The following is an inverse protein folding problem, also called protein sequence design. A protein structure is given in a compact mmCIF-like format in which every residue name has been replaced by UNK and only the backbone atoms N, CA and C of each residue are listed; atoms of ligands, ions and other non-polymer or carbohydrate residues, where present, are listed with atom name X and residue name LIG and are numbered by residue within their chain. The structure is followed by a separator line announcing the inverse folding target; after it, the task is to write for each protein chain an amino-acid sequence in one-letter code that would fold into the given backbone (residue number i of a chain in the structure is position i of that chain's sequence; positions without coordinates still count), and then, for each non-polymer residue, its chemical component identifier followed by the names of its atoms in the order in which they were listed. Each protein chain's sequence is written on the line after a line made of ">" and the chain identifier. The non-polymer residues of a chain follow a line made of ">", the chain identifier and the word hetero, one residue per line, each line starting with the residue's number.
data_IF_814700704860
#
_entry.id   IF_814700704860
#
_cell.length_a   1.000
_cell.length_b   1.000
_cell.length_c   1.000
_cell.angle_alpha   90.00
_cell.angle_beta   90.00
_cell.angle_gamma   90.00
#
_symmetry.space_group_name_H-M   'P 1'
#
loop_
_entity.id
_entity.type
_entity.pdbx_description
1 polymer ?
#
# COMPACT_ATOMS: atom_id res chain seq x y z
N UNK A 1 -34.70 -23.31 3.77
CA UNK A 1 -33.37 -23.57 4.79
C UNK A 1 -32.10 -22.73 4.07
N UNK A 2 -32.46 -22.90 2.45
CA UNK A 2 -30.87 -21.43 1.87
C UNK A 2 -31.06 -20.45 2.60
N UNK A 3 -32.02 -19.64 2.57
CA UNK A 3 -32.20 -18.21 3.53
C UNK A 3 -32.26 -18.10 4.98
N UNK A 4 -32.04 -18.74 5.76
CA UNK A 4 -31.48 -18.68 6.83
C UNK A 4 -30.04 -18.45 7.39
N UNK A 5 -29.59 -18.99 6.27
CA UNK A 5 -27.87 -19.06 6.00
C UNK A 5 -26.89 -18.33 5.82
N UNK A 6 -27.69 -16.87 5.22
CA UNK A 6 -27.53 -15.67 4.17
C UNK A 6 -27.65 -14.62 5.44
N UNK A 7 -28.52 -15.13 6.36
CA UNK A 7 -28.85 -13.83 7.49
C UNK A 7 -27.38 -14.03 8.58
N UNK A 8 -27.14 -15.45 9.07
CA UNK A 8 -26.24 -15.61 9.82
C UNK A 8 -25.08 -15.23 9.51
N UNK A 9 -24.41 -15.30 7.76
CA UNK A 9 -23.12 -14.69 8.13
C UNK A 9 -22.67 -13.11 7.93
N UNK A 10 -24.05 -12.52 7.80
CA UNK A 10 -23.90 -11.01 8.05
C UNK A 10 -23.81 -10.47 9.67
N UNK A 11 -24.50 -11.41 10.15
CA UNK A 11 -24.20 -11.05 11.66
C UNK A 11 -22.88 -11.56 12.67
N UNK A 12 -21.86 -11.77 11.96
CA UNK A 12 -20.44 -12.23 12.63
C UNK A 12 -19.31 -11.24 12.38
N UNK A 13 -19.58 -10.10 11.43
CA UNK A 13 -19.06 -9.08 10.82
C UNK A 13 -18.82 -7.62 12.05
N UNK A 14 -19.67 -7.83 13.02
CA UNK A 14 -19.91 -6.86 13.93
C UNK A 14 -19.43 -6.67 15.43
N UNK A 15 -18.76 -7.81 16.18
CA UNK A 15 -17.85 -7.59 17.16
C UNK A 15 -16.87 -8.36 17.13
N UNK A 16 -15.86 -6.65 16.78
CA UNK A 16 -14.84 -6.36 17.55
C UNK A 16 -13.80 -4.85 16.89
N UNK A 17 -14.96 -3.88 17.41
CA UNK A 17 -14.57 -2.99 17.18
C UNK A 17 -14.51 -2.04 18.53
N UNK A 18 -13.43 -2.39 19.40
CA UNK A 18 -13.17 -1.96 20.52
C UNK A 18 -13.03 -0.65 20.33
N UNK A 19 -13.44 0.46 20.49
CA UNK A 19 -13.13 1.71 20.80
C UNK A 19 -12.37 1.96 21.25
N UNK A 20 -11.30 2.29 20.31
CA UNK A 20 -10.05 2.72 20.96
C UNK A 20 -10.29 4.26 21.09
N UNK A 21 -10.02 4.35 22.30
CA UNK A 21 -9.82 5.68 22.83
C UNK A 21 -9.05 6.63 21.90
N UNK A 22 -9.66 7.50 21.03
CA UNK A 22 -9.00 8.44 20.49
C UNK A 22 -8.10 9.24 21.20
N UNK A 23 -7.01 9.15 21.96
CA UNK A 23 -6.17 9.77 22.68
C UNK A 23 -5.94 11.08 21.74
N UNK A 24 -5.93 12.39 22.84
CA UNK A 24 -5.73 13.73 22.37
C UNK A 24 -4.48 14.23 21.85
N UNK A 25 -4.41 14.27 20.58
CA UNK A 25 -3.16 14.85 20.01
C UNK A 25 -3.14 15.97 19.04
N UNK A 26 -4.63 16.15 18.86
CA UNK A 26 -4.71 17.26 17.97
C UNK A 26 -4.21 18.44 18.55
N UNK A 27 -3.50 18.93 19.35
CA UNK A 27 -2.81 20.41 19.68
C UNK A 27 -1.83 20.73 18.32
N UNK A 28 -2.12 21.96 17.79
CA UNK A 28 -1.34 22.25 16.75
C UNK A 28 -2.44 23.39 16.12
N UNK A 29 -2.86 24.47 16.51
CA UNK A 29 -3.13 25.81 16.11
C UNK A 29 -4.60 25.74 14.84
N UNK A 30 -5.59 25.70 15.64
CA UNK A 30 -6.37 26.63 15.16
C UNK A 30 -6.73 27.50 13.47
N UNK A 31 -7.66 26.20 12.97
CA UNK A 31 -8.73 26.45 11.95
C UNK A 31 -9.67 27.13 12.70
N UNK A 32 -10.05 28.45 13.12
CA UNK A 32 -11.15 29.10 13.84
C UNK A 32 -12.16 28.86 12.59
N UNK A 33 -12.63 28.05 12.36
CA UNK A 33 -14.27 28.27 11.63
C UNK A 33 -15.07 28.82 12.44
N UNK A 34 -15.49 30.57 12.22
CA UNK A 34 -16.34 30.95 12.99
C UNK A 34 -17.55 30.27 12.81
N UNK A 35 -18.48 29.56 13.74
CA UNK A 35 -19.53 29.32 14.10
C UNK A 35 -20.57 29.87 13.48
N UNK A 36 -21.25 29.79 12.42
CA UNK A 36 -22.61 30.60 12.82
C UNK A 36 -23.63 29.88 13.54
N UNK A 37 -23.66 30.47 14.91
CA UNK A 37 -24.30 30.57 16.15
C UNK A 37 -25.68 30.38 15.61
N UNK A 38 -26.74 29.70 14.68
CA UNK A 38 -27.62 29.22 14.48
C UNK A 38 -28.06 27.97 16.00
N UNK A 39 -28.29 29.01 17.16
CA UNK A 39 -28.86 27.72 18.62
C UNK A 39 -30.38 27.59 17.98
N UNK A 40 -30.55 26.62 17.21
CA UNK A 40 -31.56 25.81 16.90
C UNK A 40 -31.44 25.10 18.53
N UNK A 41 -32.51 25.76 19.20
CA UNK A 41 -33.15 24.60 19.94
C UNK A 41 -33.61 23.43 20.09
N UNK A 42 -32.70 21.88 19.87
CA UNK A 42 -33.39 20.88 19.22
C UNK A 42 -34.48 20.52 20.67
N UNK A 43 -35.42 19.95 20.61
CA UNK A 43 -36.31 20.07 21.05
C UNK A 43 -37.26 18.76 21.34
N UNK A 44 -37.78 18.25 22.13
CA UNK A 44 -38.31 16.53 22.03
C UNK A 44 -39.41 16.77 21.10
N UNK A 45 -39.91 17.65 20.89
CA UNK A 45 -40.78 17.75 19.50
C UNK A 45 -40.31 17.55 18.51
N UNK A 46 -39.38 17.96 18.55
CA UNK A 46 -38.33 17.43 17.02
C UNK A 46 -38.32 15.99 16.87
N UNK A 47 -38.68 15.19 17.62
CA UNK A 47 -39.22 14.05 17.65
C UNK A 47 -40.39 13.35 17.82
N UNK A 48 -41.32 14.08 17.49
CA UNK A 48 -42.64 13.67 17.25
C UNK A 48 -43.51 13.17 16.06
N UNK A 49 -44.49 12.09 16.10
CA UNK A 49 -44.62 11.55 14.58
C UNK A 49 -45.41 12.81 13.84
N UNK A 50 -45.27 13.12 12.36
CA UNK A 50 -45.71 13.92 11.61
C UNK A 50 -46.59 13.14 10.64
N UNK A 51 -47.71 13.31 10.85
CA UNK A 51 -48.90 13.14 9.30
C UNK A 51 -48.30 12.75 7.98
N UNK A 52 -48.55 11.90 7.69
CA UNK A 52 -48.56 11.20 6.16
C UNK A 52 -49.05 11.82 4.72
N UNK A 53 -48.43 12.40 3.96
CA UNK A 53 -48.75 13.01 2.72
C UNK A 53 -48.37 11.95 1.42
N UNK A 54 -49.10 11.42 0.73
CA UNK A 54 -49.08 10.39 -0.37
C UNK A 54 -48.00 10.94 -1.37
N UNK A 55 -47.38 10.09 -2.00
CA UNK A 55 -45.81 10.15 -2.35
C UNK A 55 -44.64 9.60 -2.46
N UNK A 56 -43.62 9.68 -3.22
CA UNK A 56 -42.09 9.17 -2.97
C UNK A 56 -41.81 9.38 -1.10
N UNK A 57 -41.67 10.28 -0.84
CA UNK A 57 -41.66 10.53 1.00
C UNK A 57 -42.00 9.46 1.27
N UNK A 58 -43.41 9.20 1.27
CA UNK A 58 -44.11 8.47 2.05
C UNK A 58 -43.51 6.57 1.77
N UNK A 59 -43.30 6.61 0.60
CA UNK A 59 -42.60 5.31 0.29
C UNK A 59 -41.71 5.07 1.04
N UNK A 60 -40.54 6.44 0.97
CA UNK A 60 -39.33 6.44 1.78
C UNK A 60 -39.38 6.23 3.41
N UNK A 61 -40.16 6.35 3.97
CA UNK A 61 -40.63 6.42 5.34
C UNK A 61 -41.15 5.74 5.73
N UNK A 62 -41.77 4.35 4.64
CA UNK A 62 -42.89 3.31 5.22
C UNK A 62 -42.15 2.38 4.81
N UNK A 63 -41.45 2.10 3.90
CA UNK A 63 -40.74 1.09 3.34
C UNK A 63 -39.04 1.40 3.59
N UNK A 64 -38.95 -0.26 4.51
CA UNK A 64 -37.61 0.32 5.19
C UNK A 64 -35.93 -0.52 4.00
N UNK A 65 -36.31 -0.84 2.74
CA UNK A 65 -35.66 -1.86 2.04
C UNK A 65 -35.15 -0.67 0.90
N UNK A 66 -36.22 0.40 0.82
CA UNK A 66 -36.24 1.94 -0.40
C UNK A 66 -35.31 2.46 0.68
N UNK A 67 -35.67 3.10 1.91
CA UNK A 67 -34.96 4.04 2.95
C UNK A 67 -33.80 3.45 2.68
N UNK A 68 -33.38 2.31 2.70
CA UNK A 68 -31.81 1.84 2.87
C UNK A 68 -31.32 1.99 1.82
N UNK A 69 -31.76 1.63 0.16
CA UNK A 69 -31.76 2.17 -0.97
C UNK A 69 -31.37 3.35 -1.31
N UNK A 70 -32.16 4.24 -0.62
CA UNK A 70 -32.20 5.80 -1.02
C UNK A 70 -30.51 6.46 -0.37
N UNK A 71 -30.43 5.51 0.64
CA UNK A 71 -29.60 6.08 1.95
C UNK A 71 -27.98 5.37 1.46
N UNK A 72 -27.94 4.64 0.68
CA UNK A 72 -26.84 4.13 -0.31
C UNK A 72 -26.11 4.79 -1.39
N UNK A 73 -27.67 5.76 -2.15
CA UNK A 73 -27.40 6.77 -2.77
C UNK A 73 -26.83 7.90 -2.46
N UNK A 74 -27.83 8.56 -1.53
CA UNK A 74 -27.66 10.11 -0.51
C UNK A 74 -27.69 9.67 1.05
N UNK A 75 -26.56 9.48 1.94
CA UNK A 75 -26.23 9.18 2.96
C UNK A 75 -27.30 11.06 3.47
N UNK A 76 -28.41 9.92 4.68
CA UNK A 76 -28.81 10.94 5.46
C UNK A 76 -30.58 10.88 4.56
N UNK A 77 -30.85 10.93 3.34
CA UNK A 77 -32.45 10.98 2.69
C UNK A 77 -33.31 10.28 3.06
N UNK A 78 -33.19 9.06 3.96
CA UNK A 78 -34.20 7.89 4.70
C UNK A 78 -34.63 9.13 5.59
N UNK A 79 -33.70 9.97 6.70
CA UNK A 79 -33.57 10.72 7.87
C UNK A 79 -34.52 11.79 7.28
N UNK A 80 -34.16 12.56 6.50
CA UNK A 80 -34.65 13.53 6.06
C UNK A 80 -36.42 13.34 5.35
N UNK A 81 -36.38 12.40 4.86
CA UNK A 81 -37.60 11.77 4.26
C UNK A 81 -38.26 11.57 5.66
N UNK A 82 -37.93 10.89 6.73
CA UNK A 82 -38.48 11.20 7.95
C UNK A 82 -38.68 12.39 8.91
N UNK A 83 -38.38 13.53 8.34
CA UNK A 83 -38.60 14.90 8.83
C UNK A 83 -37.65 14.81 9.87
N UNK A 84 -36.31 14.02 10.08
CA UNK A 84 -35.71 14.36 11.38
C UNK A 84 -34.34 15.22 10.10
N UNK A 85 -34.23 16.42 9.92
CA UNK A 85 -33.55 17.23 8.85
C UNK A 85 -32.01 17.18 10.21
N UNK A 86 -31.48 17.43 11.26
CA UNK A 86 -30.55 17.60 11.97
C UNK A 86 -29.84 16.14 11.97
N UNK A 87 -30.43 14.93 11.98
CA UNK A 87 -30.24 13.60 12.14
C UNK A 87 -29.54 13.16 10.30
N UNK A 88 -30.29 13.84 9.21
CA UNK A 88 -30.13 14.25 7.78
C UNK A 88 -28.54 14.63 7.53
N UNK A 89 -28.68 16.33 8.38
CA UNK A 89 -27.64 16.96 8.29
C UNK A 89 -26.21 16.56 8.91
N UNK A 90 -26.08 15.61 9.80
CA UNK A 90 -25.36 15.17 10.59
C UNK A 90 -24.32 13.69 9.60
N UNK A 91 -25.46 12.60 8.93
CA UNK A 91 -25.11 11.77 8.26
C UNK A 91 -24.43 12.26 6.69
N UNK A 92 -25.36 13.16 6.36
CA UNK A 92 -24.95 13.97 5.20
C UNK A 92 -22.99 14.47 5.47
N UNK A 93 -22.90 15.25 6.53
CA UNK A 93 -21.24 16.25 6.96
C UNK A 93 -20.60 14.99 7.07
N UNK A 94 -20.87 13.38 7.60
CA UNK A 94 -20.07 12.76 7.76
C UNK A 94 -19.39 11.82 6.40
N UNK A 95 -20.56 11.74 5.81
CA UNK A 95 -20.28 10.83 4.73
C UNK A 95 -19.50 11.86 3.43
N UNK A 96 -19.68 13.15 3.14
CA UNK A 96 -19.03 13.95 2.65
C UNK A 96 -17.46 14.37 2.98
N UNK A 97 -17.37 14.05 4.36
CA UNK A 97 -16.09 14.19 5.03
C UNK A 97 -15.50 12.80 4.44
N UNK A 98 -15.90 12.01 5.12
CA UNK A 98 -15.36 10.93 4.51
C UNK A 98 -14.97 10.44 3.15
N UNK A 99 -15.84 10.68 2.21
CA UNK A 99 -15.35 10.73 1.10
C UNK A 99 -14.17 11.54 0.34
N UNK A 100 -14.09 13.09 0.85
CA UNK A 100 -13.11 13.78 0.57
C UNK A 100 -12.29 13.40 1.19
N UNK A 101 -11.67 12.83 2.38
CA UNK A 101 -11.06 12.30 3.38
C UNK A 101 -9.79 11.37 2.53
N UNK A 102 -11.22 10.53 2.36
CA UNK A 102 -10.83 9.48 1.14
C UNK A 102 -10.00 9.53 -0.16
N UNK A 103 -10.42 10.31 -0.97
CA UNK A 103 -9.92 10.94 -2.25
C UNK A 103 -8.71 11.81 -1.63
N UNK A 104 -8.63 12.41 -1.32
CA UNK A 104 -7.60 13.09 -0.57
C UNK A 104 -6.29 12.44 -0.55
N UNK A 105 -6.54 11.07 0.41
CA UNK A 105 -5.79 10.32 1.09
C UNK A 105 -5.26 8.92 -0.01
N UNK A 106 -6.27 8.92 -1.41
CA UNK A 106 -5.84 8.34 -2.45
C UNK A 106 -5.11 8.54 -3.21
N UNK A 107 -5.36 10.11 -3.57
CA UNK A 107 -4.50 11.18 -4.53
C UNK A 107 -3.06 11.17 -4.32
N UNK A 108 -2.74 11.43 -2.41
CA UNK A 108 -1.37 11.40 -1.84
C UNK A 108 -0.76 10.24 -2.05
N UNK A 109 -1.17 8.93 -1.89
CA UNK A 109 -0.66 7.60 -2.21
C UNK A 109 -0.29 7.55 -3.66
N UNK A 110 -1.31 7.92 -4.63
CA UNK A 110 -0.75 7.90 -5.96
C UNK A 110 -0.04 8.79 -6.08
N UNK A 111 0.31 9.92 -5.32
CA UNK A 111 1.74 10.74 -5.53
C UNK A 111 2.85 10.29 -4.88
N UNK A 112 2.74 9.65 -3.90
CA UNK A 112 3.92 8.92 -3.28
C UNK A 112 4.70 7.39 -3.74
N UNK A 113 3.34 6.94 -4.41
CA UNK A 113 3.94 5.45 -5.45
C UNK A 113 4.37 6.44 -6.45
N UNK A 114 3.98 7.10 -7.41
CA UNK A 114 4.52 7.74 -8.41
C UNK A 114 6.46 8.42 -8.35
N UNK A 115 6.16 8.79 -6.81
CA UNK A 115 8.07 9.88 -6.60
C UNK A 115 8.68 7.85 -6.22
N UNK A 116 8.25 7.00 -5.25
CA UNK A 116 9.05 6.13 -5.41
C UNK A 116 9.69 5.24 -6.84
N UNK A 117 8.31 5.45 -7.97
CA UNK A 117 8.98 4.73 -8.67
C UNK A 117 10.00 5.57 -9.74
N UNK A 118 9.71 7.33 -9.25
CA UNK A 118 10.74 7.97 -10.04
C UNK A 118 11.82 7.86 -9.99
N UNK A 119 12.33 7.94 -8.29
CA UNK A 119 13.18 7.83 -7.67
C UNK A 119 14.20 5.53 -8.04
N UNK A 120 13.40 5.07 -7.75
CA UNK A 120 13.48 3.43 -8.47
C UNK A 120 14.48 3.65 -9.89
N UNK A 121 13.43 4.46 -10.80
CA UNK A 121 14.45 4.58 -12.23
C UNK A 121 15.75 5.15 -12.38
N UNK A 122 16.29 5.50 -11.09
CA UNK A 122 17.32 6.87 -10.78
C UNK A 122 18.30 5.57 -10.09
N UNK A 123 17.41 5.01 -9.08
CA UNK A 123 18.72 4.56 -7.74
C UNK A 123 19.03 3.18 -7.73
N UNK A 124 17.81 2.44 -8.30
CA UNK A 124 18.14 1.20 -8.38
C UNK A 124 18.26 0.42 -9.95
N UNK A 125 19.48 -0.40 -9.89
CA UNK A 125 19.71 -1.16 -11.25
C UNK A 125 20.11 -2.65 -11.34
N UNK A 126 19.69 -3.12 -12.07
CA UNK A 126 19.64 -4.71 -12.36
C UNK A 126 21.20 -5.44 -12.94
N UNK A 127 21.75 -4.03 -13.67
CA UNK A 127 23.24 -4.21 -13.56
C UNK A 127 24.33 -4.48 -12.63
N UNK A 128 23.98 -3.26 -11.65
CA UNK A 128 24.83 -3.15 -9.73
C UNK A 128 23.65 -4.63 -9.21
N UNK A 129 22.78 -4.31 -9.87
CA UNK A 129 22.41 -5.88 -8.67
C UNK A 129 22.92 -6.84 -9.39
N UNK A 130 23.48 -7.50 -10.42
CA UNK A 130 23.98 -8.66 -11.11
C UNK A 130 25.26 -8.81 -10.69
N UNK A 131 25.89 -7.39 -10.84
CA UNK A 131 27.64 -7.41 -10.60
C UNK A 131 27.57 -7.69 -8.36
N UNK A 132 26.83 -7.09 -8.19
CA UNK A 132 26.57 -7.73 -6.51
C UNK A 132 26.69 -9.04 -6.55
N UNK A 133 25.26 -9.52 -7.26
CA UNK A 133 25.08 -11.22 -7.34
C UNK A 133 26.43 -12.19 -7.73
N UNK A 134 26.64 -11.84 -8.43
CA UNK A 134 28.43 -12.51 -8.53
C UNK A 134 29.27 -12.57 -7.57
N UNK A 135 29.59 -10.92 -6.83
CA UNK A 135 30.36 -10.87 -5.69
C UNK A 135 29.96 -11.86 -4.76
N UNK A 136 28.17 -11.92 -4.86
CA UNK A 136 27.92 -12.97 -3.78
C UNK A 136 28.23 -13.96 -3.51
N UNK A 137 28.28 -14.72 -5.12
CA UNK A 137 28.66 -15.93 -4.83
C UNK A 137 30.40 -16.26 -4.79
N UNK A 138 30.72 -15.33 -5.67
CA UNK A 138 32.45 -15.44 -5.53
C UNK A 138 32.71 -15.28 -3.85
N UNK A 139 32.29 -14.48 -3.08
CA UNK A 139 32.92 -14.27 -1.99
C UNK A 139 32.01 -14.80 -1.10
N UNK A 140 31.33 -16.34 -0.86
CA UNK A 140 30.82 -17.17 -0.40
C UNK A 140 31.18 -18.40 -1.00
N UNK A 141 31.97 -18.48 -1.71
CA UNK A 141 32.41 -19.69 -2.39
C UNK A 141 31.29 -21.01 -2.95
N UNK A 142 30.47 -20.40 -3.48
CA UNK A 142 28.89 -20.60 -3.86
C UNK A 142 29.00 -20.85 -5.52
N UNK A 143 29.02 -21.91 -6.39
CA UNK A 143 29.12 -22.22 -7.87
C UNK A 143 28.09 -22.40 -8.44
N UNK A 144 27.56 -21.63 -9.52
CA UNK A 144 26.39 -21.84 -10.83
C UNK A 144 26.59 -22.37 -11.65
N UNK A 145 26.49 -23.14 -12.77
CA UNK A 145 26.69 -23.40 -14.27
C UNK A 145 26.56 -22.19 -15.03
N UNK A 146 25.81 -21.30 -14.89
CA UNK A 146 25.52 -20.15 -15.90
C UNK A 146 26.49 -19.25 -15.46
N UNK A 147 26.93 -18.99 -14.01
CA UNK A 147 27.49 -17.89 -13.05
C UNK A 147 28.18 -16.96 -14.43
N UNK A 148 28.74 -17.92 -15.14
CA UNK A 148 29.94 -17.29 -16.29
C UNK A 148 29.43 -16.49 -17.11
N UNK A 149 27.91 -17.29 -17.75
CA UNK A 149 27.03 -16.52 -18.79
C UNK A 149 26.73 -14.85 -17.92
N UNK A 150 26.45 -15.13 -17.37
CA UNK A 150 26.12 -13.69 -16.13
C UNK A 150 27.10 -12.36 -16.26
N UNK A 151 28.09 -13.00 -15.80
CA UNK A 151 29.75 -12.08 -15.68
C UNK A 151 29.72 -11.51 -16.82
N UNK A 152 30.29 -12.96 -18.24
CA UNK A 152 30.46 -12.02 -19.87
C UNK A 152 29.20 -11.06 -19.98
N UNK A 153 28.48 -10.79 -19.48
CA UNK A 153 27.11 -10.05 -19.58
C UNK A 153 27.38 -8.72 -18.98
N UNK A 154 27.86 -8.45 -17.60
CA UNK A 154 27.89 -7.49 -17.13
C UNK A 154 29.25 -7.07 -16.87
N UNK A 155 30.14 -7.99 -17.76
CA UNK A 155 31.80 -7.18 -17.64
C UNK A 155 31.55 -6.11 -18.73
N UNK A 156 32.87 -4.89 -17.72
CA UNK A 156 33.19 -3.94 -18.01
C UNK A 156 31.80 -3.24 -17.82
N UNK A 157 30.48 -2.98 -17.71
CA UNK A 157 29.26 -2.53 -17.65
C UNK A 157 29.69 -1.49 -16.51
N UNK A 158 28.74 0.07 -16.68
CA UNK A 158 28.76 0.82 -15.30
C UNK A 158 27.14 0.79 -15.21
N UNK A 159 26.43 0.63 -14.32
CA UNK A 159 25.29 0.80 -14.26
C UNK A 159 24.71 2.13 -14.56
N UNK A 160 24.00 2.76 -15.26
CA UNK A 160 23.11 3.63 -15.59
C UNK A 160 22.28 4.27 -14.61
N UNK A 161 22.89 4.98 -13.61
CA UNK A 161 21.89 5.88 -12.52
C UNK A 161 21.48 7.16 -13.13
N UNK A 162 21.75 7.59 -14.19
CA UNK A 162 20.94 8.64 -14.85
C UNK A 162 19.79 8.59 -15.33
N UNK A 163 19.26 7.22 -15.70
CA UNK A 163 18.30 6.17 -15.65
C UNK A 163 18.23 4.68 -16.32
N UNK A 164 18.04 4.17 -15.07
CA UNK A 164 18.33 2.22 -14.66
C UNK A 164 17.59 1.74 -15.82
N UNK A 165 16.10 2.23 -16.50
CA UNK A 165 15.80 1.64 -17.15
C UNK A 165 16.65 1.16 -18.47
N UNK A 166 17.80 2.00 -18.76
CA UNK A 166 18.54 1.61 -19.96
C UNK A 166 19.18 0.09 -19.73
N UNK A 167 19.40 -0.49 -18.24
CA UNK A 167 19.92 -0.95 -17.71
C UNK A 167 18.92 -2.66 -18.00
N UNK A 168 17.69 -2.69 -17.72
CA UNK A 168 17.06 -3.82 -18.42
C UNK A 168 17.33 -4.71 -19.62
N UNK A 169 17.92 -4.05 -20.42
CA UNK A 169 18.02 -4.44 -22.20
C UNK A 169 19.43 -4.98 -22.04
N UNK A 170 20.58 -4.66 -20.93
CA UNK A 170 21.88 -4.89 -20.67
C UNK A 170 21.68 -6.73 -19.98
N UNK A 171 20.61 -6.86 -19.29
CA UNK A 171 21.27 -8.48 -18.40
C UNK A 171 19.80 -9.40 -19.12
N UNK A 172 20.29 -10.28 -19.06
CA UNK A 172 18.77 -11.28 -19.80
C UNK A 172 18.29 -11.56 -18.19
N UNK A 173 16.96 -11.37 -18.36
CA UNK A 173 16.56 -11.36 -17.16
C UNK A 173 16.21 -12.81 -16.42
N UNK A 174 15.81 -13.57 -17.44
CA UNK A 174 15.40 -15.10 -17.41
C UNK A 174 17.06 -16.01 -16.67
N UNK A 175 18.08 -15.58 -17.07
CA UNK A 175 19.00 -15.98 -16.85
C UNK A 175 19.33 -15.82 -15.31
N UNK A 176 19.10 -14.11 -15.24
CA UNK A 176 19.18 -13.63 -13.65
C UNK A 176 18.71 -14.43 -12.67
N UNK A 177 17.02 -15.13 -13.07
CA UNK A 177 16.34 -15.39 -12.49
C UNK A 177 16.41 -16.86 -11.96
N UNK A 178 17.05 -17.56 -13.13
CA UNK A 178 17.68 -18.97 -12.87
C UNK A 178 18.49 -18.85 -11.86
N UNK A 179 19.63 -18.15 -11.82
CA UNK A 179 20.76 -18.02 -10.78
C UNK A 179 19.80 -17.79 -9.57
N UNK A 180 19.20 -17.05 -9.18
CA UNK A 180 18.33 -16.67 -7.71
C UNK A 180 17.66 -17.75 -7.28
N UNK A 181 16.75 -18.78 -8.24
CA UNK A 181 16.34 -19.31 -7.39
C UNK A 181 16.85 -20.57 -7.40
N UNK A 182 18.35 -20.56 -6.92
CA UNK A 182 19.42 -21.85 -6.47
C UNK A 182 20.58 -20.90 -6.03
N UNK A 183 20.44 -19.70 -5.37
CA UNK A 183 21.44 -19.10 -4.82
C UNK A 183 20.83 -19.32 -3.12
N UNK A 184 21.79 -20.30 -2.48
CA UNK A 184 21.83 -20.33 -1.34
C UNK A 184 21.80 -19.33 -0.45
N UNK A 185 21.09 -18.83 0.17
CA UNK A 185 20.95 -18.33 1.46
C UNK A 185 21.98 -18.34 2.63
N UNK A 186 23.52 -17.15 2.87
CA UNK A 186 24.33 -17.21 3.59
C UNK A 186 24.06 -16.29 4.67
N UNK A 187 24.27 -16.68 6.04
CA UNK A 187 23.71 -15.95 7.12
C UNK A 187 24.19 -16.13 8.28
N UNK A 188 24.52 -15.37 9.33
CA UNK A 188 25.45 -15.98 10.18
C UNK A 188 24.52 -16.74 11.33
N UNK A 189 22.95 -16.28 11.51
CA UNK A 189 22.01 -16.83 12.62
C UNK A 189 20.83 -17.47 11.58
N UNK A 190 20.51 -17.54 10.62
CA UNK A 190 19.17 -18.07 10.02
C UNK A 190 19.80 -19.24 9.62
N UNK A 191 18.34 -20.12 9.52
CA UNK A 191 18.20 -21.61 8.69
C UNK A 191 18.98 -21.21 7.17
N UNK A 192 19.29 -22.54 6.85
CA UNK A 192 19.63 -22.62 6.01
C UNK A 192 18.22 -22.75 4.78
N UNK A 193 18.56 -22.41 3.66
CA UNK A 193 17.86 -22.16 2.60
C UNK A 193 18.07 -21.61 1.59
N UNK A 194 17.29 -21.63 0.56
CA UNK A 194 17.41 -20.20 -0.90
C UNK A 194 16.89 -19.01 -0.90
N UNK A 195 17.23 -18.04 -1.69
CA UNK A 195 16.64 -17.26 -1.87
C UNK A 195 15.66 -17.30 -1.90
N UNK A 196 14.12 -16.61 -0.85
CA UNK A 196 13.02 -16.42 -0.61
C UNK A 196 12.15 -15.73 -2.08
N UNK A 197 13.07 -14.94 -2.90
CA UNK A 197 12.62 -14.56 -4.26
C UNK A 197 13.33 -14.55 -5.25
N UNK A 198 12.79 -14.12 -6.34
CA UNK A 198 13.48 -13.50 -7.68
C UNK A 198 12.78 -12.49 -8.44
N UNK A 199 14.05 -11.55 -8.50
CA UNK A 199 13.33 -10.09 -9.38
C UNK A 199 12.23 -10.25 -9.94
N UNK A 200 11.37 -9.89 -10.03
CA UNK A 200 10.08 -9.94 -10.46
C UNK A 200 10.15 -8.70 -11.90
N UNK A 201 8.99 -9.18 -12.89
CA UNK A 201 9.26 -8.36 -14.42
C UNK A 201 9.26 -6.91 -13.69
N UNK A 202 9.88 -6.13 -14.50
CA UNK A 202 10.43 -4.57 -14.28
C UNK A 202 9.17 -3.81 -14.54
N UNK A 203 8.66 -2.98 -13.59
CA UNK A 203 7.28 -1.78 -13.38
C UNK A 203 6.25 -2.47 -13.04
N UNK A 204 6.50 -3.74 -12.62
CA UNK A 204 4.97 -4.86 -11.58
C UNK A 204 4.98 -4.20 -10.46
N UNK A 205 4.11 -3.82 -10.05
CA UNK A 205 4.20 -3.53 -8.14
C UNK A 205 4.89 -4.48 -7.26
N UNK A 206 5.05 -5.87 -7.49
CA UNK A 206 5.83 -6.91 -6.53
C UNK A 206 7.24 -6.40 -7.25
N UNK A 207 7.44 -5.86 -8.33
CA UNK A 207 8.93 -4.91 -8.16
C UNK A 207 9.65 -4.23 -7.44
N UNK A 208 8.90 -3.12 -7.78
CA UNK A 208 8.70 -2.40 -7.19
C UNK A 208 8.62 -2.62 -5.11
N UNK A 209 8.15 -3.24 -4.93
CA UNK A 209 7.94 -3.75 -3.56
C UNK A 209 8.74 -4.48 -2.86
N UNK A 210 9.60 -5.63 -3.67
CA UNK A 210 10.50 -6.50 -3.29
C UNK A 210 11.84 -5.91 -2.80
N UNK A 211 11.91 -4.64 -4.07
CA UNK A 211 13.48 -4.09 -4.18
C UNK A 211 13.72 -3.28 -2.84
N UNK A 212 12.76 -2.81 -2.08
CA UNK A 212 12.94 -1.53 -1.18
C UNK A 212 12.49 -2.90 0.47
N UNK A 213 12.22 -4.39 0.32
CA UNK A 213 12.09 -4.86 1.52
C UNK A 213 13.27 -5.78 1.43
N UNK A 214 13.55 -6.75 0.20
CA UNK A 214 14.29 -7.55 1.12
C UNK A 214 16.33 -7.10 0.43
N UNK A 215 16.87 -7.85 1.43
CA UNK A 215 18.37 -7.89 1.53
C UNK A 215 18.83 -8.49 0.50
N UNK A 216 17.78 -9.29 -0.20
CA UNK A 216 18.59 -9.93 -1.53
C UNK A 216 18.87 -9.41 -2.45
N UNK A 217 18.15 -7.69 -2.92
CA UNK A 217 17.79 -6.97 -3.80
C UNK A 217 18.84 -5.63 -3.29
N UNK A 218 19.83 -5.38 -2.90
CA UNK A 218 20.06 -4.49 -1.72
C UNK A 218 21.39 -3.96 -2.85
N UNK A 219 21.72 -4.93 -3.00
CA UNK A 219 23.29 -4.83 -4.61
C UNK A 219 22.56 -3.97 -5.44
N UNK A 220 20.94 -3.75 -5.86
CA UNK A 220 20.51 -2.97 -6.87
C UNK A 220 21.16 -1.54 -6.86
N UNK A 221 20.77 -1.11 -5.63
CA UNK A 221 20.71 0.44 -4.79
C UNK A 221 21.65 1.27 -5.12
N UNK A 222 22.04 2.41 -5.86
CA UNK A 222 23.09 3.09 -6.31
C UNK A 222 24.23 3.35 -5.17
N UNK A 223 23.56 3.96 -4.04
CA UNK A 223 24.44 4.26 -2.49
C UNK A 223 25.41 2.94 -2.59
N UNK A 224 24.19 2.40 -2.09
CA UNK A 224 25.17 0.25 -1.81
C UNK A 224 26.01 -0.15 -2.59
N UNK A 225 25.42 0.05 -4.02
CA UNK A 225 26.63 0.08 -5.01
C UNK A 225 27.75 0.55 -4.92
N UNK A 226 27.73 2.00 -5.21
CA UNK A 226 29.15 2.94 -5.11
C UNK A 226 30.11 2.42 -3.57
N UNK A 227 29.15 2.60 -2.44
CA UNK A 227 30.39 2.43 -1.48
C UNK A 227 30.58 0.39 -1.32
N UNK A 228 30.34 -0.28 -1.98
CA UNK A 228 30.36 -1.49 -1.87
C UNK A 228 30.73 -2.52 -2.93
N UNK A 229 30.42 -2.25 -3.84
CA UNK A 229 30.41 -2.96 -5.12
C UNK A 229 31.37 -2.20 -6.03
N UNK A 230 31.18 -1.45 -6.35
CA UNK A 230 31.85 -0.13 -7.26
C UNK A 230 33.51 -0.37 -7.27
N UNK A 231 33.51 -0.79 -5.51
CA UNK A 231 34.96 -0.50 -5.09
C UNK A 231 35.81 -1.85 -4.81
N UNK A 232 34.87 -2.58 -4.95
CA UNK A 232 34.88 -4.31 -4.44
C UNK A 232 35.58 -4.04 -2.62
N UNK A 233 35.16 -3.57 -1.95
CA UNK A 233 35.13 -3.13 -0.60
C UNK A 233 35.36 -4.51 0.38
N UNK A 234 36.36 -4.67 0.69
CA UNK A 234 36.79 -5.47 1.33
C UNK A 234 36.26 -5.76 2.56
N UNK A 235 36.07 -4.77 3.08
CA UNK A 235 34.69 -4.75 4.58
C UNK A 235 33.24 -5.34 4.28
N UNK A 236 33.11 -5.35 3.34
CA UNK A 236 31.52 -5.35 2.75
C UNK A 236 31.39 -7.50 2.88
N UNK A 237 30.35 -7.51 4.37
CA UNK A 237 30.32 -9.39 4.48
C UNK A 237 29.04 -9.27 3.54
N UNK A 238 29.55 -9.96 2.43
CA UNK A 238 28.14 -10.63 1.82
C UNK A 238 27.08 -11.12 2.22
N UNK A 239 26.95 -10.97 3.41
CA UNK A 239 25.61 -12.06 4.46
C UNK A 239 24.50 -10.93 4.94
N UNK A 240 23.66 -11.86 4.49
CA UNK A 240 22.27 -11.66 5.22
C UNK A 240 22.22 -11.59 6.70
N UNK A 241 22.67 -10.34 7.38
CA UNK A 241 22.41 -10.06 8.85
C UNK A 241 20.77 -9.05 9.38
N UNK A 242 20.58 -9.93 9.87
CA UNK A 242 18.76 -9.88 10.89
C UNK A 242 19.04 -7.92 11.70
N UNK A 243 20.33 -7.54 11.69
CA UNK A 243 20.56 -6.76 12.76
C UNK A 243 19.64 -5.08 11.43
N UNK A 244 19.67 -5.51 10.17
CA UNK A 244 18.92 -4.18 9.22
C UNK A 244 17.80 -4.38 9.64
#
# INVERSE_FOLDING_TARGET
>A
MKNLFLLLVLLTLSSNFIFAQLKSDISGNLVKIAEPTVQRNISISDFSYQPTSDGFKNTLQTKPGIAFLSSAILPGSAQAANGKWARAGIYLATEAFSIFYYINRTNVAKDQEQAYKAFTHKEWSVVAYSQWLIGYYDNNGLSHDKLNQLRAMVDGLDPDFTDTRNDWNRVNITLLQEIERQTELICGSCGSGDFSHVLPPYGSQQYYELISKYYQFEGGWSDFYAENVAVNNPNYDYLYDNKG
#
